data_IF_186197385191
#
_entry.id   IF_186197385191
#
_cell.length_a   1.000
_cell.length_b   1.000
_cell.length_c   1.000
_cell.angle_alpha   90.00
_cell.angle_beta   90.00
_cell.angle_gamma   90.00
#
_symmetry.space_group_name_H-M   'P 1'
#
loop_
_entity.id
_entity.type
_entity.pdbx_description
1 polymer ?
#
# COMPACT_ATOMS: atom_id res chain seq x y z
N UNK A 1 -2.26 7.01 -22.87
CA UNK A 1 -1.65 7.37 -21.18
C UNK A 1 -2.91 7.14 -20.75
N UNK A 2 -2.24 5.83 -19.34
CA UNK A 2 -3.23 5.36 -18.26
C UNK A 2 -2.97 5.88 -17.34
N UNK A 3 -3.44 6.02 -16.18
CA UNK A 3 -3.26 6.57 -14.65
C UNK A 3 -3.38 5.18 -13.87
N UNK A 4 -2.62 5.32 -13.45
CA UNK A 4 -2.43 4.26 -12.30
C UNK A 4 -1.91 4.52 -10.96
N UNK A 5 -3.00 3.78 -10.19
CA UNK A 5 -2.84 4.00 -8.72
C UNK A 5 -2.15 2.92 -7.55
N UNK A 6 -1.28 2.95 -7.07
CA UNK A 6 -0.77 1.98 -6.61
C UNK A 6 -0.30 2.26 -4.69
N UNK A 7 -1.18 1.52 -4.07
CA UNK A 7 -0.57 1.90 -2.58
C UNK A 7 0.40 1.35 -2.27
N UNK A 8 0.35 1.61 -1.23
CA UNK A 8 2.72 1.17 -0.81
C UNK A 8 2.60 0.41 0.42
N UNK A 9 1.78 0.33 1.18
CA UNK A 9 1.52 -0.46 2.63
C UNK A 9 1.13 -1.72 2.34
N UNK A 10 1.20 -3.11 2.58
CA UNK A 10 0.64 -4.36 2.16
C UNK A 10 0.99 -4.28 0.44
N UNK A 11 0.57 -3.48 -0.27
CA UNK A 11 1.30 -3.68 -1.94
C UNK A 11 2.80 -4.04 -2.23
N UNK A 12 3.18 -2.89 -1.77
CA UNK A 12 5.08 -2.28 -2.04
C UNK A 12 5.69 -2.99 -0.98
N UNK A 13 5.44 -2.06 -0.03
CA UNK A 13 6.11 -2.26 1.11
C UNK A 13 5.72 -2.67 2.61
N UNK A 14 6.79 -3.94 3.28
CA UNK A 14 6.62 -4.69 4.41
C UNK A 14 5.72 -3.77 5.56
N UNK A 15 4.52 -3.30 5.66
CA UNK A 15 4.53 -2.36 7.10
C UNK A 15 4.23 -3.26 8.22
N UNK A 16 3.71 -4.20 8.05
CA UNK A 16 3.14 -5.02 8.74
C UNK A 16 4.81 -5.74 9.62
N UNK A 17 5.60 -6.30 8.90
CA UNK A 17 6.70 -6.61 9.41
C UNK A 17 7.24 -5.43 10.31
N UNK A 18 7.44 -4.09 9.32
CA UNK A 18 8.43 -2.85 10.11
C UNK A 18 8.11 -2.81 11.54
N UNK A 19 6.66 -2.63 11.21
CA UNK A 19 6.03 -2.31 12.73
C UNK A 19 5.75 -2.84 14.05
N UNK A 20 6.07 -4.40 13.36
CA UNK A 20 6.45 -5.28 14.34
C UNK A 20 7.44 -5.54 15.15
N UNK A 21 8.62 -5.29 14.07
CA UNK A 21 9.95 -5.28 14.23
C UNK A 21 10.64 -4.15 15.36
N UNK A 22 9.84 -2.88 15.33
CA UNK A 22 9.59 -1.46 15.55
C UNK A 22 9.46 -2.11 17.10
N UNK A 23 8.60 -2.56 17.62
CA UNK A 23 7.80 -3.01 18.24
C UNK A 23 8.49 -3.73 19.62
N UNK A 24 9.31 -4.94 18.94
CA UNK A 24 9.81 -6.54 19.05
C UNK A 24 10.90 -5.34 20.32
N UNK A 25 11.51 -4.50 19.39
CA UNK A 25 13.21 -3.37 19.61
C UNK A 25 12.82 -2.93 20.79
N UNK A 26 11.39 -1.84 20.83
CA UNK A 26 11.19 -1.26 21.85
C UNK A 26 11.06 -1.46 23.41
N UNK A 27 9.94 -2.75 23.30
CA UNK A 27 9.28 -3.73 24.37
C UNK A 27 10.07 -4.91 24.49
N UNK A 28 11.10 -4.64 23.99
CA UNK A 28 11.55 -6.53 23.90
C UNK A 28 10.92 -7.83 24.60
N UNK A 29 9.76 -7.68 23.51
CA UNK A 29 8.09 -8.45 23.59
C UNK A 29 8.36 -8.89 22.52
N UNK A 30 8.61 -10.25 22.11
CA UNK A 30 8.08 -10.75 20.60
C UNK A 30 6.22 -10.41 20.50
N UNK A 31 6.48 -9.26 19.65
CA UNK A 31 5.09 -9.19 18.69
C UNK A 31 4.99 -10.50 17.98
N UNK A 32 3.72 -11.09 17.88
CA UNK A 32 4.03 -12.41 16.79
C UNK A 32 4.01 -11.96 15.48
N UNK A 33 4.35 -12.49 14.53
CA UNK A 33 4.77 -12.10 13.10
C UNK A 33 3.21 -12.13 12.27
N UNK A 34 3.21 -11.24 11.69
CA UNK A 34 1.88 -10.87 11.03
C UNK A 34 1.91 -11.80 10.00
N UNK A 35 2.68 -12.69 9.78
CA UNK A 35 2.30 -13.71 8.39
C UNK A 35 0.86 -14.41 8.69
N UNK A 36 0.48 -14.22 10.07
CA UNK A 36 -0.82 -15.21 10.59
C UNK A 36 -2.05 -14.23 11.05
N UNK A 37 -1.51 -13.04 10.95
CA UNK A 37 -3.24 -12.04 10.95
C UNK A 37 -4.36 -12.38 10.12
N UNK A 38 -5.42 -12.70 10.67
CA UNK A 38 -6.69 -12.50 9.62
C UNK A 38 -7.05 -11.32 9.74
N UNK A 39 -7.08 -10.11 10.22
CA UNK A 39 -7.17 -8.87 10.23
C UNK A 39 -6.16 -7.95 10.55
N UNK A 40 -5.80 -6.80 9.29
CA UNK A 40 -5.31 -6.09 8.85
C UNK A 40 -5.20 -4.73 10.63
N UNK A 41 -4.12 -4.56 10.63
CA UNK A 41 -4.13 -3.76 11.60
C UNK A 41 -3.73 -4.36 13.18
N UNK A 42 -4.43 -5.71 13.52
CA UNK A 42 -4.60 -6.23 14.67
C UNK A 42 -2.73 -6.50 14.81
N UNK A 43 -2.42 -6.11 16.00
CA UNK A 43 -0.78 -6.28 16.46
C UNK A 43 -1.29 -7.49 17.87
N UNK A 44 -1.40 -8.58 17.96
CA UNK A 44 -1.68 -9.68 18.90
C UNK A 44 -0.46 -9.34 19.55
N UNK A 45 -0.56 -9.11 21.23
CA UNK A 45 0.55 -9.25 22.25
C UNK A 45 1.01 -7.68 22.02
N UNK A 46 0.88 -6.86 20.95
CA UNK A 46 1.13 -5.00 21.62
C UNK A 46 -0.31 -4.49 22.19
N UNK A 47 -0.53 -4.26 23.90
CA UNK A 47 -2.19 -3.72 23.97
C UNK A 47 -1.80 -1.85 23.46
N UNK A 48 -3.08 -1.49 23.58
CA UNK A 48 -3.92 0.01 23.00
C UNK A 48 -2.38 1.01 23.49
N UNK A 49 -1.90 1.26 24.57
CA UNK A 49 -1.22 2.29 24.96
C UNK A 49 0.45 2.04 24.62
N UNK A 50 0.57 1.04 24.01
CA UNK A 50 2.08 0.39 23.47
C UNK A 50 1.79 1.18 22.38
N UNK A 51 0.75 0.02 21.50
CA UNK A 51 0.80 0.63 20.07
C UNK A 51 0.35 2.13 19.74
N UNK A 52 -0.12 2.81 20.82
CA UNK A 52 -0.15 4.70 20.54
C UNK A 52 1.04 4.78 20.54
N UNK A 53 1.99 4.51 21.33
CA UNK A 53 3.39 5.10 21.39
C UNK A 53 4.13 4.74 20.48
N UNK A 54 3.63 3.30 19.81
CA UNK A 54 4.38 3.21 18.67
C UNK A 54 4.33 3.86 17.70
N UNK A 55 3.09 4.41 17.52
CA UNK A 55 2.47 5.24 16.28
C UNK A 55 3.33 6.77 16.14
N UNK A 56 3.66 6.56 17.66
CA UNK A 56 4.37 8.59 18.22
C UNK A 56 5.75 8.20 17.33
N UNK A 57 6.51 7.16 17.38
CA UNK A 57 7.87 6.63 17.25
C UNK A 57 7.61 6.49 15.31
N UNK A 58 6.63 6.49 14.96
CA UNK A 58 7.01 6.21 13.65
C UNK A 58 6.75 7.39 12.51
N UNK A 59 6.17 8.46 13.44
CA UNK A 59 5.44 9.93 12.85
C UNK A 59 7.42 10.70 12.79
N UNK A 60 8.05 10.19 13.67
CA UNK A 60 9.64 11.11 13.74
C UNK A 60 10.10 11.22 12.92
N UNK A 61 10.85 12.17 12.26
CA UNK A 61 11.74 12.15 11.32
C UNK A 61 13.19 11.23 11.71
N UNK A 62 13.58 11.35 13.11
CA UNK A 62 14.54 10.82 13.29
C UNK A 62 14.77 8.81 13.35
N UNK A 63 13.35 8.38 13.00
CA UNK A 63 13.09 6.85 12.65
C UNK A 63 13.55 6.30 11.39
N UNK A 64 12.97 7.42 10.64
CA UNK A 64 13.30 7.17 9.06
C UNK A 64 12.57 5.61 8.41
N UNK A 65 11.67 5.66 9.57
CA UNK A 65 10.18 4.67 9.73
C UNK A 65 10.07 3.86 8.42
N UNK A 66 9.45 5.06 7.37
CA UNK A 66 8.76 5.18 6.34
C UNK A 66 9.86 4.47 4.99
N UNK A 67 11.06 5.20 5.34
CA UNK A 67 12.13 4.88 4.55
C UNK A 67 12.59 3.97 4.31
N UNK A 68 12.44 2.98 5.51
CA UNK A 68 12.98 1.64 5.93
C UNK A 68 12.48 0.44 5.37
N UNK A 69 11.28 0.44 5.49
CA UNK A 69 10.38 -0.83 5.43
C UNK A 69 10.86 -1.75 4.40
N UNK A 70 10.89 -2.85 4.48
CA UNK A 70 11.57 -3.92 3.57
C UNK A 70 10.21 -3.91 2.46
N UNK A 71 10.42 -4.17 1.05
CA UNK A 71 9.64 -4.63 0.17
C UNK A 71 9.22 -5.79 0.03
N UNK A 72 7.84 -5.81 -0.14
CA UNK A 72 7.02 -7.48 -0.74
C UNK A 72 6.77 -7.34 -1.79
N UNK A 73 7.94 -6.73 -2.78
CA UNK A 73 8.09 -7.01 -4.06
C UNK A 73 9.27 -7.39 -4.72
N UNK A 74 9.29 -8.01 -5.33
CA UNK A 74 10.85 -8.53 -6.00
C UNK A 74 10.96 -6.94 -6.96
N UNK A 75 12.66 -6.75 -7.41
CA UNK A 75 13.37 -5.78 -7.90
C UNK A 75 12.40 -5.74 -9.53
N UNK A 76 12.05 -6.87 -9.90
CA UNK A 76 11.47 -6.79 -11.20
C UNK A 76 10.24 -6.32 -11.00
N UNK A 77 9.56 -6.45 -10.05
CA UNK A 77 8.28 -5.20 -10.34
C UNK A 77 8.40 -3.78 -10.01
N UNK A 78 9.52 -3.63 -9.26
CA UNK A 78 10.03 -2.37 -9.76
C UNK A 78 10.18 -1.37 -10.92
N UNK A 79 11.11 -2.55 -11.22
CA UNK A 79 11.33 -2.03 -12.75
C UNK A 79 10.70 -2.34 -14.05
N UNK A 80 9.26 -2.91 -13.86
CA UNK A 80 8.19 -2.86 -14.43
C UNK A 80 7.33 -1.63 -14.44
N UNK A 81 6.96 -1.38 -12.84
CA UNK A 81 6.60 -0.21 -12.80
C UNK A 81 7.17 1.25 -13.27
N UNK A 82 9.01 1.24 -13.38
CA UNK A 82 9.32 2.07 -14.00
C UNK A 82 9.47 2.35 -15.31
N UNK A 83 9.39 1.05 -16.28
CA UNK A 83 8.82 1.07 -17.19
C UNK A 83 7.59 1.34 -17.76
N UNK A 84 6.65 1.73 -16.74
CA UNK A 84 5.56 2.08 -17.15
C UNK A 84 5.40 3.57 -17.46
N UNK A 85 6.05 4.19 -16.57
CA UNK A 85 6.53 5.72 -16.89
C UNK A 85 7.55 6.06 -17.12
N UNK A 86 8.37 5.30 -17.72
CA UNK A 86 9.17 5.83 -18.82
C UNK A 86 8.34 5.45 -20.51
N UNK A 87 7.33 4.74 -20.37
CA UNK A 87 6.63 4.48 -21.60
C UNK A 87 5.50 5.61 -21.49
N UNK A 88 5.54 6.90 -20.61
CA UNK A 88 4.44 7.91 -20.71
C UNK A 88 3.48 7.26 -20.07
N UNK A 89 2.96 6.45 -19.50
CA UNK A 89 1.85 6.22 -18.05
C UNK A 89 2.19 7.04 -17.28
N UNK A 90 1.12 7.52 -16.94
CA UNK A 90 1.26 8.23 -15.19
C UNK A 90 0.85 7.50 -14.19
N UNK A 91 1.77 7.15 -12.96
CA UNK A 91 2.13 6.17 -12.32
C UNK A 91 1.98 7.07 -10.87
N UNK A 92 1.00 7.04 -9.85
CA UNK A 92 0.66 7.52 -8.61
C UNK A 92 0.98 6.18 -7.31
N UNK A 93 1.37 6.93 -6.14
CA UNK A 93 1.67 6.38 -5.31
C UNK A 93 0.83 7.00 -3.61
N UNK A 94 -0.57 6.52 -4.07
CA UNK A 94 -1.22 6.80 -2.64
C UNK A 94 -1.32 6.14 -1.44
N UNK A 95 -0.91 6.80 -0.52
CA UNK A 95 -0.86 5.65 0.62
C UNK A 95 -0.91 6.42 1.93
N UNK A 96 -1.81 5.79 2.86
CA UNK A 96 -2.48 6.53 4.37
C UNK A 96 -1.66 6.54 5.41
N UNK A 97 -0.04 7.19 5.17
CA UNK A 97 1.16 6.90 5.86
C UNK A 97 1.08 8.28 6.93
N UNK A 98 0.89 8.13 8.40
CA UNK A 98 0.59 9.29 9.02
C UNK A 98 2.25 10.33 9.22
N UNK A 99 2.35 11.26 9.70
CA UNK A 99 3.27 11.71 10.27
C UNK A 99 3.78 12.86 8.77
N UNK A 100 4.36 14.08 9.54
CA UNK A 100 4.73 14.75 8.72
C UNK A 100 5.44 14.85 7.41
N UNK A 101 6.31 13.85 7.75
CA UNK A 101 7.99 13.79 6.63
C UNK A 101 7.38 11.90 5.59
N UNK A 102 5.80 11.45 5.91
CA UNK A 102 5.46 10.77 5.43
C UNK A 102 5.83 10.51 4.12
N UNK A 103 5.46 11.95 3.58
CA UNK A 103 5.82 11.80 1.80
C UNK A 103 6.98 11.62 1.28
N UNK A 104 7.72 12.81 2.09
CA UNK A 104 9.52 12.32 1.79
C UNK A 104 9.94 11.23 1.98
N UNK A 105 9.87 10.39 2.85
CA UNK A 105 10.08 9.30 3.58
C UNK A 105 9.51 8.06 1.97
N UNK A 106 8.50 8.01 1.71
CA UNK A 106 7.92 7.53 0.86
C UNK A 106 8.73 7.50 -0.37
N UNK A 107 9.01 8.72 -0.80
CA UNK A 107 9.27 9.26 -2.05
C UNK A 107 11.02 8.93 -2.12
N UNK A 108 11.69 8.75 -1.34
CA UNK A 108 12.91 8.39 -0.88
C UNK A 108 12.88 6.63 -1.03
N UNK A 109 12.04 5.87 -0.47
CA UNK A 109 12.05 4.40 -0.51
C UNK A 109 11.57 4.27 -1.72
N UNK A 110 10.81 4.65 -2.52
CA UNK A 110 10.52 4.34 -3.79
C UNK A 110 12.07 4.74 -4.67
N UNK A 111 12.33 5.72 -4.68
CA UNK A 111 13.61 6.40 -5.30
C UNK A 111 14.69 5.05 -5.22
N UNK A 112 14.78 4.34 -3.92
CA UNK A 112 16.01 3.69 -3.18
C UNK A 112 15.61 2.40 -4.29
N UNK A 113 14.58 2.20 -4.79
CA UNK A 113 13.90 1.05 -5.35
C UNK A 113 13.78 1.18 -6.99
N UNK A 114 14.33 2.06 -7.22
CA UNK A 114 14.66 2.50 -8.85
C UNK A 114 13.22 3.14 -9.20
N UNK A 115 12.07 3.79 -8.51
CA UNK A 115 11.32 4.36 -9.44
C UNK A 115 11.78 5.87 -9.42
N UNK A 116 12.07 6.21 -10.60
CA UNK A 116 12.43 7.78 -10.91
C UNK A 116 11.56 8.86 -11.11
N UNK A 117 11.42 9.67 -9.78
CA UNK A 117 10.50 10.84 -10.15
C UNK A 117 9.24 10.57 -9.36
N UNK A 118 9.19 9.78 -7.92
CA UNK A 118 7.66 8.69 -7.82
C UNK A 118 6.72 9.61 -7.43
N UNK A 119 5.42 10.19 -8.09
CA UNK A 119 4.48 10.99 -7.43
C UNK A 119 3.47 10.21 -6.10
N UNK A 120 3.84 10.91 -5.07
CA UNK A 120 3.66 10.37 -3.89
C UNK A 120 2.35 11.36 -3.45
N UNK A 121 1.05 10.75 -2.90
CA UNK A 121 0.36 11.51 -2.49
C UNK A 121 -0.12 10.56 -1.18
N UNK A 122 -0.06 11.43 0.02
CA UNK A 122 -0.39 10.88 1.06
C UNK A 122 -1.92 11.31 1.66
N UNK A 123 -2.87 10.70 1.62
CA UNK A 123 -4.35 10.46 2.01
C UNK A 123 -4.99 9.04 2.51
N UNK A 124 -5.55 9.12 3.45
CA UNK A 124 -6.74 8.05 3.66
C UNK A 124 -7.76 8.04 2.48
N UNK A 125 -8.21 8.90 1.57
CA UNK A 125 -9.42 8.67 1.05
C UNK A 125 -9.11 8.92 -0.84
N UNK A 126 -8.80 7.28 -0.35
CA UNK A 126 -8.28 6.92 -1.71
C UNK A 126 -9.32 7.07 -3.13
N UNK A 127 -10.95 6.78 -2.44
CA UNK A 127 -11.77 6.83 -3.52
C UNK A 127 -11.87 7.80 -4.34
N UNK A 128 -11.29 9.23 -3.42
CA UNK A 128 -11.23 10.98 -3.72
C UNK A 128 -10.20 10.94 -4.57
N UNK A 129 -8.97 10.53 -4.03
CA UNK A 129 -7.61 10.94 -4.53
C UNK A 129 -7.97 9.75 -6.24
N UNK A 130 -9.00 8.65 -6.74
CA UNK A 130 -8.85 8.08 -7.90
C UNK A 130 -9.96 8.84 -8.59
N UNK A 131 -10.70 9.53 -8.36
CA UNK A 131 -11.64 10.32 -8.84
C UNK A 131 -10.67 11.63 -9.49
N UNK A 132 -10.27 12.50 -8.47
CA UNK A 132 -9.56 13.62 -8.96
C UNK A 132 -8.55 13.22 -9.63
N UNK A 133 -7.44 12.00 -9.85
CA UNK A 133 -6.42 11.99 -10.62
C UNK A 133 -7.62 11.44 -12.47
N UNK A 134 -8.67 11.07 -11.52
CA UNK A 134 -9.50 10.23 -13.48
C UNK A 134 -8.09 9.32 -13.51
N UNK A 135 -8.28 8.29 -12.06
CA UNK A 135 -7.44 6.88 -12.68
C UNK A 135 -8.45 5.94 -12.90
N UNK A 136 -7.62 4.88 -14.34
CA UNK A 136 -7.99 4.09 -15.09
C UNK A 136 -7.98 2.58 -14.55
N UNK A 137 -6.82 2.37 -13.41
CA UNK A 137 -6.38 1.24 -12.56
C UNK A 137 -5.92 1.91 -11.00
N UNK A 138 -6.28 1.19 -9.96
CA UNK A 138 -5.77 1.28 -9.03
C UNK A 138 -5.79 -0.25 -8.30
N UNK A 139 -4.78 -0.42 -7.37
CA UNK A 139 -4.48 -0.98 -6.60
C UNK A 139 -4.00 -1.30 -4.95
N UNK A 140 -4.93 -1.80 -4.26
CA UNK A 140 -5.37 -1.62 -2.80
C UNK A 140 -4.74 -3.25 -2.05
N UNK A 141 -4.64 -3.17 -1.15
CA UNK A 141 -4.64 -4.87 -0.29
C UNK A 141 -5.38 -4.50 0.97
N UNK A 142 -6.38 -3.23 0.81
CA UNK A 142 -7.82 -3.54 1.56
C UNK A 142 -9.09 -3.44 1.12
N UNK A 143 -10.17 -4.17 1.54
CA UNK A 143 -11.35 -4.34 0.81
C UNK A 143 -11.55 -2.72 1.26
N UNK A 144 -11.86 -2.24 1.89
CA UNK A 144 -12.70 -0.98 2.14
C UNK A 144 -11.99 0.01 1.05
N UNK A 145 -10.57 0.14 0.91
CA UNK A 145 -10.03 0.92 -0.18
C UNK A 145 -10.41 0.77 -1.55
N UNK A 146 -10.44 -0.06 -1.67
CA UNK A 146 -10.52 -1.35 -2.79
C UNK A 146 -12.04 -0.73 -3.56
N UNK A 147 -13.30 -0.95 -2.52
CA UNK A 147 -14.58 -0.63 -2.75
C UNK A 147 -14.78 0.52 -2.71
N UNK A 148 -14.04 1.78 -2.24
CA UNK A 148 -14.66 2.91 -1.76
C UNK A 148 -13.56 3.70 -3.58
N UNK A 149 -13.15 2.67 -3.84
CA UNK A 149 -12.53 3.58 -5.10
C UNK A 149 -13.38 3.27 -6.49
N UNK A 150 -14.02 2.00 -6.39
CA UNK A 150 -14.83 0.97 -7.42
C UNK A 150 -16.15 1.97 -7.18
N UNK A 151 -16.72 2.59 -6.21
CA UNK A 151 -17.89 3.39 -5.86
C UNK A 151 -17.33 4.72 -6.15
N UNK A 152 -16.62 5.79 -6.03
CA UNK A 152 -16.44 7.06 -6.00
C UNK A 152 -15.96 7.44 -7.42
N UNK A 153 -14.63 6.48 -7.80
CA UNK A 153 -14.58 6.20 -9.05
C UNK A 153 -14.70 5.55 -9.87
N UNK A 154 -16.24 5.38 -10.40
CA UNK A 154 -16.47 4.08 -11.46
C UNK A 154 -15.84 3.98 -13.09
N UNK A 155 -15.29 4.78 -13.38
CA UNK A 155 -14.20 4.33 -14.49
C UNK A 155 -13.50 3.99 -14.11
N UNK A 156 -12.80 3.81 -12.76
CA UNK A 156 -11.41 3.25 -12.54
C UNK A 156 -11.42 1.82 -12.07
N UNK A 157 -10.53 0.93 -12.50
CA UNK A 157 -11.32 -0.61 -12.25
C UNK A 157 -10.05 -0.56 -11.25
N UNK A 158 -10.67 -0.94 -10.39
CA UNK A 158 -10.40 -1.38 -8.71
C UNK A 158 -10.15 -2.91 -8.59
N UNK A 159 -8.73 -2.75 -8.24
CA UNK A 159 -8.45 -4.02 -7.46
C UNK A 159 -7.61 -4.50 -5.98
N UNK A 160 -8.10 -5.65 -5.68
CA UNK A 160 -7.77 -5.75 -4.34
C UNK A 160 -6.49 -7.08 -3.96
N UNK A 161 -5.16 -6.80 -4.37
CA UNK A 161 -4.44 -7.82 -3.58
C UNK A 161 -4.61 -8.61 -2.50
N UNK A 162 -4.30 -9.95 -2.93
CA UNK A 162 -4.84 -11.00 -2.03
C UNK A 162 -3.96 -11.01 -0.74
N UNK A 163 -4.38 -10.81 0.47
CA UNK A 163 -3.35 -10.95 1.37
C UNK A 163 -4.54 -11.52 2.39
N UNK A 164 -3.75 -12.49 3.34
CA UNK A 164 -4.62 -13.70 4.97
C UNK A 164 -5.35 -12.57 5.30
N UNK A 165 -5.17 -11.12 5.31
CA UNK A 165 -5.89 -10.35 6.38
C UNK A 165 -7.47 -10.06 5.66
N UNK A 166 -7.43 -10.05 4.23
CA UNK A 166 -8.33 -9.60 3.60
C UNK A 166 -9.00 -10.70 2.78
N UNK A 167 -9.11 -12.03 3.39
CA UNK A 167 -9.60 -13.30 2.18
C UNK A 167 -11.10 -13.37 2.68
N UNK A 168 -11.56 -12.83 3.89
CA UNK A 168 -12.62 -13.17 4.33
C UNK A 168 -13.58 -11.55 5.11
N UNK A 169 -12.90 -10.51 4.14
CA UNK A 169 -13.45 -9.60 4.24
C UNK A 169 -14.78 -9.56 3.28
N UNK A 170 -15.96 -9.33 3.94
CA UNK A 170 -17.31 -8.84 3.81
C UNK A 170 -18.01 -8.01 2.43
N UNK A 171 -16.57 -7.21 2.84
CA UNK A 171 -17.33 -5.86 1.82
C UNK A 171 -16.46 -5.87 0.22
N UNK A 172 -15.32 -7.35 0.43
CA UNK A 172 -14.93 -7.35 -1.02
C UNK A 172 -15.44 -8.65 -1.80
N UNK A 173 -16.77 -9.09 -0.99
CA UNK A 173 -16.88 -10.18 -1.51
C UNK A 173 -18.74 -9.31 -2.72
N UNK A 174 -19.34 -8.31 -1.69
CA UNK A 174 -20.03 -7.98 -2.37
C UNK A 174 -20.43 -6.36 -3.31
N UNK A 175 -19.41 -6.64 -4.18
CA UNK A 175 -18.97 -5.85 -5.27
C UNK A 175 -18.45 -6.18 -6.90
N UNK A 176 -19.20 -6.96 -7.31
CA UNK A 176 -18.47 -7.25 -8.94
C UNK A 176 -17.69 -6.07 -9.34
N UNK A 177 -17.26 -4.99 -8.94
CA UNK A 177 -16.40 -3.91 -9.16
C UNK A 177 -15.27 -4.09 -8.88
N UNK A 178 -14.97 -5.06 -7.98
CA UNK A 178 -13.89 -5.04 -7.21
C UNK A 178 -13.26 -6.32 -7.69
N UNK A 179 -12.06 -5.97 -8.50
CA UNK A 179 -11.04 -7.76 -9.02
C UNK A 179 -9.74 -7.89 -8.26
N UNK A 180 -9.84 -9.32 -7.82
CA UNK A 180 -9.30 -9.96 -6.85
C UNK A 180 -8.07 -10.63 -7.71
N UNK A 181 -6.86 -10.06 -7.65
CA UNK A 181 -5.14 -10.44 -8.06
C UNK A 181 -4.18 -10.56 -6.95
N UNK A 182 -3.94 -12.00 -7.26
CA UNK A 182 -2.72 -12.59 -6.35
C UNK A 182 -1.57 -12.15 -6.39
N UNK A 183 -0.97 -11.45 -7.07
CA UNK A 183 0.21 -10.75 -7.56
C UNK A 183 0.10 -9.15 -7.87
N UNK A 184 1.19 -8.55 -7.82
CA UNK A 184 2.03 -6.95 -8.71
C UNK A 184 2.17 -7.48 -9.51
N UNK A 185 2.25 -8.73 -9.86
CA UNK A 185 2.75 -8.94 -11.59
C UNK A 185 1.88 -9.19 -12.26
N UNK A 186 0.46 -9.67 -11.53
CA UNK A 186 -0.46 -10.03 -12.31
C UNK A 186 -1.54 -8.95 -12.64
N UNK A 187 -1.63 -7.96 -11.76
CA UNK A 187 -2.05 -6.68 -11.97
C UNK A 187 -1.30 -6.29 -13.04
N UNK A 188 0.29 -5.96 -13.00
CA UNK A 188 1.11 -5.15 -13.90
C UNK A 188 0.87 -5.85 -15.29
N UNK A 189 0.36 -7.03 -15.62
CA UNK A 189 -0.36 -7.62 -16.42
C UNK A 189 -1.18 -7.11 -17.41
N UNK A 190 -2.08 -7.32 -16.56
CA UNK A 190 -3.61 -6.80 -17.02
C UNK A 190 -3.79 -5.19 -17.06
N UNK A 191 -2.63 -4.09 -16.23
CA UNK A 191 -2.18 -2.89 -16.93
C UNK A 191 -1.79 -2.54 -18.46
N UNK A 192 -1.02 -3.86 -18.68
CA UNK A 192 0.09 -4.02 -19.96
C UNK A 192 -1.16 -3.61 -20.93
N UNK A 193 -1.58 -5.13 -20.81
CA UNK A 193 -3.20 -5.64 -21.62
C UNK A 193 -3.96 -5.07 -22.08
N UNK A 194 -4.31 -4.01 -21.07
CA UNK A 194 -5.36 -2.77 -21.23
C UNK A 194 -6.71 -3.61 -20.49
N UNK A 195 -6.55 -4.66 -19.96
CA UNK A 195 -7.92 -5.42 -19.58
C UNK A 195 -8.68 -4.71 -18.52
#
# INVERSE_FOLDING_TARGET
MKRIIFDVDGVLANFILGFTTLGNKEYNTPIVSTEQHEKWGAFPGLDPEKEAVLWEVVKKFETCFWANLLPLVSPSVMLRINDLIACGEEVYFVTSRPGEYAKQQTEQWLAQRGIRNPTVIVSSKKGEAAAMLGADYCLDDKAENAWCVAWLSPKTKSFLLNRKYNQYDPDAFGSSKVRRVDTVEEFLDIVVKGE
#
